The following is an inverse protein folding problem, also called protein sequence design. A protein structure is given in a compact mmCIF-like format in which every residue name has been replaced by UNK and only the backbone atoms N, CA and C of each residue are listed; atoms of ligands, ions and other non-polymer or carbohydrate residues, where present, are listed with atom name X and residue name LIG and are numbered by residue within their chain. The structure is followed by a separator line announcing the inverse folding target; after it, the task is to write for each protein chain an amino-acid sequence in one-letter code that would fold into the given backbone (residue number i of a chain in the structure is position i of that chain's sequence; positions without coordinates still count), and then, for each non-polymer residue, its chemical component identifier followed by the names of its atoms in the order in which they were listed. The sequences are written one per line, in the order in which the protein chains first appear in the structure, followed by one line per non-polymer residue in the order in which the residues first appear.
data_IF_505964726999
#
_entry.id   IF_505964726999
#
_cell.length_a   1.000
_cell.length_b   1.000
_cell.length_c   1.000
_cell.angle_alpha   90.00
_cell.angle_beta   90.00
_cell.angle_gamma   90.00
#
_symmetry.space_group_name_H-M   'P 1'
#
loop_
_entity.id
_entity.type
_entity.pdbx_description
1 polymer ?
#
# COMPACT_ATOMS: atom_id res chain seq x y z
N UNK A 1 -13.77 -2.52 14.99
CA UNK A 1 -14.70 -3.52 14.59
C UNK A 1 -16.36 -2.90 13.97
N UNK A 2 -16.56 -3.38 12.68
CA UNK A 2 -17.69 -3.39 11.94
C UNK A 2 -18.54 -3.85 11.86
N UNK A 3 -19.71 -3.78 11.42
CA UNK A 3 -21.26 -4.77 10.95
C UNK A 3 -21.43 -3.76 9.81
N UNK A 4 -22.24 -4.59 9.19
CA UNK A 4 -23.16 -4.13 7.98
C UNK A 4 -24.81 -4.77 8.47
N UNK A 5 -26.27 -3.69 8.41
CA UNK A 5 -26.98 -4.20 8.48
C UNK A 5 -27.99 -3.58 7.21
N UNK A 6 -28.84 -4.36 6.57
CA UNK A 6 -29.71 -4.07 5.80
C UNK A 6 -30.32 -3.01 5.93
N UNK A 7 -30.82 -2.15 5.45
CA UNK A 7 -31.31 -0.49 5.30
C UNK A 7 -32.66 -0.31 6.27
N UNK A 8 -33.52 -1.58 5.89
CA UNK A 8 -34.44 -1.53 6.46
C UNK A 8 -34.21 -1.47 8.19
N UNK A 9 -33.53 -2.22 8.59
CA UNK A 9 -33.24 -2.56 10.48
C UNK A 9 -32.36 -1.22 10.80
N UNK A 10 -32.38 -0.35 10.07
CA UNK A 10 -31.92 0.97 10.70
C UNK A 10 -32.70 1.38 11.59
N UNK A 11 -33.85 1.45 11.37
CA UNK A 11 -35.15 2.52 12.03
C UNK A 11 -35.24 0.80 13.00
N UNK A 12 -35.09 -0.18 13.56
CA UNK A 12 -34.95 -1.00 14.62
C UNK A 12 -33.64 -0.54 15.44
N UNK A 13 -32.98 -0.22 15.00
CA UNK A 13 -31.63 -0.06 15.62
C UNK A 13 -31.95 1.42 16.25
N UNK A 14 -32.29 2.31 15.91
CA UNK A 14 -32.21 3.97 15.95
C UNK A 14 -33.11 3.82 17.68
N UNK A 15 -34.71 2.97 17.67
CA UNK A 15 -35.84 2.66 18.08
C UNK A 15 -34.80 1.92 19.26
N UNK A 16 -33.94 0.59 19.15
CA UNK A 16 -33.49 0.26 20.46
C UNK A 16 -32.63 1.21 21.17
N UNK A 17 -31.61 1.57 20.33
CA UNK A 17 -30.79 2.51 20.62
C UNK A 17 -31.37 3.92 21.50
N UNK A 18 -32.63 4.98 21.58
CA UNK A 18 -33.12 5.43 21.80
C UNK A 18 -33.69 4.98 23.14
N UNK A 19 -34.63 3.90 23.51
CA UNK A 19 -34.98 3.00 24.26
C UNK A 19 -33.53 3.39 25.36
N UNK A 20 -32.77 2.59 25.20
CA UNK A 20 -31.66 2.71 25.78
C UNK A 20 -30.61 3.91 26.39
N UNK A 21 -31.57 4.90 26.09
CA UNK A 21 -30.90 6.82 26.26
C UNK A 21 -29.66 7.57 25.49
N UNK A 22 -29.25 6.51 24.41
CA UNK A 22 -28.14 7.17 23.40
C UNK A 22 -28.90 8.69 22.92
N UNK A 23 -28.22 9.71 22.66
CA UNK A 23 -28.55 10.72 22.15
C UNK A 23 -27.60 10.96 20.30
N UNK A 24 -28.55 11.62 19.77
CA UNK A 24 -28.21 11.35 18.17
C UNK A 24 -27.90 12.63 17.90
N UNK A 25 -26.89 12.59 16.92
CA UNK A 25 -26.05 13.82 16.03
C UNK A 25 -26.45 13.73 14.42
N UNK A 26 -26.93 14.36 13.69
CA UNK A 26 -26.84 14.03 12.52
C UNK A 26 -25.51 14.34 11.86
N UNK A 27 -24.58 13.93 10.76
CA UNK A 27 -23.89 14.10 10.26
C UNK A 27 -23.81 13.56 8.78
N UNK A 28 -22.55 14.52 7.63
CA UNK A 28 -22.60 14.01 6.64
C UNK A 28 -22.29 13.09 6.22
N UNK A 29 -23.01 11.70 5.23
CA UNK A 29 -22.66 10.57 4.62
C UNK A 29 -23.01 9.91 6.34
N UNK A 30 -23.98 10.15 6.89
CA UNK A 30 -24.26 8.98 8.14
C UNK A 30 -25.86 8.79 7.98
N UNK A 31 -26.72 8.46 9.01
CA UNK A 31 -27.51 8.40 8.85
C UNK A 31 -28.19 8.87 10.46
N UNK A 32 -27.15 8.52 11.46
CA UNK A 32 -27.48 9.19 11.90
C UNK A 32 -26.27 8.71 13.08
N UNK A 33 -25.38 9.65 13.88
CA UNK A 33 -24.44 9.14 15.16
C UNK A 33 -25.37 9.42 16.28
N UNK A 34 -24.86 8.14 17.14
CA UNK A 34 -25.85 8.04 18.95
C UNK A 34 -24.46 7.81 19.27
N UNK A 35 -24.18 8.46 20.54
CA UNK A 35 -23.87 8.79 22.15
C UNK A 35 -24.25 8.44 23.23
N UNK A 36 -24.09 7.71 24.07
CA UNK A 36 -24.25 7.50 25.60
C UNK A 36 -22.66 7.31 25.92
N UNK A 37 -22.55 7.78 27.81
CA UNK A 37 -21.20 7.66 28.08
C UNK A 37 -20.42 6.37 28.20
N UNK A 38 -19.51 6.62 27.77
CA UNK A 38 -18.18 5.16 27.04
C UNK A 38 -18.58 4.74 25.65
N UNK A 39 -19.45 5.05 25.03
CA UNK A 39 -20.07 4.41 23.72
C UNK A 39 -20.35 5.40 22.64
N UNK A 40 -20.12 5.10 21.73
CA UNK A 40 -20.74 5.86 20.09
C UNK A 40 -20.84 4.80 19.19
N UNK A 41 -22.01 4.73 18.39
CA UNK A 41 -22.70 4.04 17.58
C UNK A 41 -22.94 5.17 16.17
N UNK A 42 -21.78 4.66 15.26
CA UNK A 42 -21.49 5.74 13.97
C UNK A 42 -22.81 4.70 12.87
N UNK A 43 -23.33 5.34 12.29
CA UNK A 43 -24.61 4.27 11.34
C UNK A 43 -24.33 5.20 10.04
N UNK A 44 -23.64 4.70 9.27
CA UNK A 44 -23.88 5.02 7.80
C UNK A 44 -24.53 4.78 7.19
N UNK A 45 -24.81 5.73 5.90
CA UNK A 45 -25.81 5.34 4.56
C UNK A 45 -25.64 4.11 3.75
N UNK A 46 -24.47 3.84 3.83
CA UNK A 46 -24.13 1.98 3.77
C UNK A 46 -25.00 1.28 4.50
N UNK A 47 -25.79 1.24 5.41
CA UNK A 47 -25.81 0.45 6.08
C UNK A 47 -24.53 -0.38 7.50
N UNK A 48 -23.34 0.76 7.14
CA UNK A 48 -22.60 0.13 8.21
C UNK A 48 -22.45 0.45 9.30
N UNK A 49 -22.13 0.30 10.57
CA UNK A 49 -22.15 0.43 11.59
C UNK A 49 -20.53 0.35 12.29
N UNK A 50 -20.07 1.14 12.63
CA UNK A 50 -18.82 1.46 13.09
C UNK A 50 -18.94 2.21 15.05
N UNK A 51 -18.47 0.79 15.67
CA UNK A 51 -18.43 1.23 17.07
C UNK A 51 -17.58 2.01 18.20
N UNK A 52 -17.32 2.67 19.14
CA UNK A 52 -16.39 3.47 19.64
C UNK A 52 -16.92 3.66 20.79
N UNK A 53 -15.84 3.70 21.67
CA UNK A 53 -15.87 4.07 23.30
C UNK A 53 -15.02 2.86 23.79
N UNK A 54 -15.61 2.87 25.16
CA UNK A 54 -14.59 1.79 26.38
C UNK A 54 -15.06 0.92 27.14
N UNK A 55 -16.73 1.03 26.55
CA UNK A 55 -17.90 0.36 27.36
C UNK A 55 -17.91 -1.19 26.31
N UNK A 56 -16.95 -1.93 26.28
CA UNK A 56 -17.69 -2.93 25.55
C UNK A 56 -18.89 -4.29 25.98
N UNK A 57 -18.99 -4.11 27.49
CA UNK A 57 -20.46 -4.50 27.82
C UNK A 57 -21.60 -4.38 27.00
N UNK A 58 -21.96 -2.93 27.04
CA UNK A 58 -22.40 -1.97 26.24
C UNK A 58 -22.76 -2.02 24.74
N UNK A 59 -21.65 -2.05 24.32
CA UNK A 59 -20.99 -2.24 22.65
C UNK A 59 -21.42 -4.25 22.60
N UNK A 60 -21.23 -4.69 23.10
CA UNK A 60 -21.76 -6.53 23.16
C UNK A 60 -23.77 -6.52 23.09
N UNK A 61 -23.55 -6.08 24.29
CA UNK A 61 -25.42 -5.84 23.64
C UNK A 61 -25.90 -5.23 22.85
N UNK A 62 -25.13 -4.22 22.09
CA UNK A 62 -25.63 -3.79 20.76
C UNK A 62 -25.49 -4.57 19.70
N UNK A 63 -24.50 -5.28 19.80
CA UNK A 63 -23.82 -6.06 18.73
C UNK A 63 -24.92 -7.54 18.95
N UNK A 64 -25.72 -8.16 19.95
CA UNK A 64 -26.22 -8.81 20.23
C UNK A 64 -27.70 -8.66 19.56
N UNK A 65 -28.38 -7.77 19.81
CA UNK A 65 -29.37 -6.78 19.26
C UNK A 65 -29.24 -6.97 17.89
N UNK A 66 -28.33 -6.52 16.73
CA UNK A 66 -27.85 -6.30 15.70
C UNK A 66 -28.41 -8.28 15.15
N UNK A 67 -27.51 -9.03 15.84
CA UNK A 67 -27.94 -10.04 15.64
C UNK A 67 -29.31 -10.42 15.58
N UNK A 68 -29.98 -10.09 16.43
CA UNK A 68 -31.54 -10.66 16.20
C UNK A 68 -32.09 -9.80 15.31
N UNK A 69 -31.75 -8.69 14.97
CA UNK A 69 -32.67 -7.87 13.80
C UNK A 69 -32.06 -8.02 12.16
N UNK A 70 -30.75 -8.00 12.06
CA UNK A 70 -30.29 -8.47 10.73
C UNK A 70 -30.76 -9.85 10.20
N UNK A 71 -30.83 -9.82 8.96
CA UNK A 71 -30.52 -11.32 8.16
C UNK A 71 -29.35 -12.13 8.58
N UNK A 72 -29.37 -13.43 8.71
CA UNK A 72 -28.61 -14.42 9.11
C UNK A 72 -27.18 -14.18 8.52
N UNK A 73 -26.03 -14.11 9.69
CA UNK A 73 -24.69 -13.85 9.84
C UNK A 73 -24.27 -12.95 8.15
N UNK A 74 -24.06 -12.00 8.37
CA UNK A 74 -22.98 -11.64 6.96
C UNK A 74 -22.12 -12.16 7.43
N UNK A 75 -21.34 -13.52 6.78
CA UNK A 75 -20.02 -13.75 6.95
C UNK A 75 -18.96 -12.99 6.98
N UNK A 76 -18.19 -12.54 7.80
CA UNK A 76 -17.28 -12.40 7.49
C UNK A 76 -16.48 -12.51 5.65
N UNK A 77 -16.53 -11.21 5.18
CA UNK A 77 -15.88 -11.27 3.93
C UNK A 77 -15.74 -12.08 3.39
N UNK A 78 -16.22 -13.78 3.11
CA UNK A 78 -15.67 -14.75 2.24
C UNK A 78 -16.99 -14.31 0.76
N UNK A 79 -16.66 -13.60 0.17
CA UNK A 79 -17.53 -13.37 -1.10
C UNK A 79 -16.34 -14.03 -1.44
N UNK A 80 -16.35 -15.13 -1.83
CA UNK A 80 -15.64 -15.86 -3.17
C UNK A 80 -16.27 -15.38 -4.68
N UNK A 81 -15.29 -13.88 -4.52
CA UNK A 81 -15.28 -12.98 -5.98
C UNK A 81 -14.64 -14.29 -6.81
N UNK A 82 -15.60 -14.17 -7.73
CA UNK A 82 -15.21 -15.01 -8.66
C UNK A 82 -13.58 -14.71 -9.78
N UNK A 83 -12.97 -15.82 -10.26
CA UNK A 83 -11.90 -15.06 -10.58
C UNK A 83 -12.32 -14.00 -12.18
N UNK A 84 -11.51 -12.89 -12.06
CA UNK A 84 -11.27 -12.22 -13.17
C UNK A 84 -10.48 -13.19 -14.47
N UNK A 85 -11.63 -13.16 -15.47
CA UNK A 85 -11.07 -13.55 -16.77
C UNK A 85 -10.75 -13.41 -17.62
N UNK A 86 -9.76 -12.40 -17.51
CA UNK A 86 -9.34 -11.22 -18.59
C UNK A 86 -8.25 -11.74 -19.14
N UNK A 87 -7.73 -11.78 -20.63
CA UNK A 87 -6.71 -12.17 -21.20
C UNK A 87 -6.72 -10.79 -22.19
N UNK A 88 -5.26 -11.77 -22.82
CA UNK A 88 -4.77 -10.23 -23.82
C UNK A 88 -3.57 -9.44 -22.71
N UNK A 89 -3.43 -8.77 -23.84
CA UNK A 89 -2.24 -7.33 -23.40
C UNK A 89 -3.41 -6.29 -21.91
N UNK A 90 -2.88 -6.41 -20.89
CA UNK A 90 -3.22 -5.49 -19.56
C UNK A 90 -1.78 -4.87 -18.53
N UNK A 91 -2.76 -4.04 -17.92
CA UNK A 91 -1.78 -3.58 -17.07
C UNK A 91 -2.30 -3.30 -15.90
N UNK A 92 -1.82 -4.37 -15.15
CA UNK A 92 -2.40 -4.17 -13.55
C UNK A 92 -1.87 -3.17 -12.08
N UNK A 93 -2.33 -2.67 -11.74
CA UNK A 93 -2.03 -1.09 -10.66
C UNK A 93 -2.61 -2.04 -9.06
N UNK A 94 -1.72 -1.64 -8.21
CA UNK A 94 -1.86 -1.68 -6.78
C UNK A 94 -1.23 -0.78 -6.07
N UNK A 95 -1.63 -0.53 -4.62
CA UNK A 95 -0.97 0.29 -3.81
C UNK A 95 -0.38 -0.26 -2.45
N UNK A 96 0.75 0.30 -1.74
CA UNK A 96 1.10 -0.05 -0.26
C UNK A 96 1.35 1.43 0.14
N UNK A 97 1.52 1.31 1.66
CA UNK A 97 1.66 2.12 2.40
C UNK A 97 0.36 3.23 2.95
N UNK A 98 -0.57 3.28 1.93
CA UNK A 98 -2.29 3.75 2.22
C UNK A 98 -2.25 4.03 3.69
N UNK A 99 -2.25 2.90 4.22
CA UNK A 99 -3.14 2.36 5.93
C UNK A 99 -1.79 2.42 6.86
N UNK A 100 -0.16 2.86 6.71
CA UNK A 100 0.58 3.07 7.45
C UNK A 100 0.82 4.33 7.35
N UNK A 101 1.22 4.49 8.83
CA UNK A 101 1.85 5.76 9.37
C UNK A 101 2.70 6.55 9.06
N UNK A 102 4.19 5.68 9.35
CA UNK A 102 5.72 5.94 8.41
C UNK A 102 5.56 5.16 7.59
N UNK A 103 6.23 5.44 6.53
CA UNK A 103 6.86 5.07 5.40
C UNK A 103 6.34 5.83 4.47
N UNK A 104 6.30 5.56 2.72
CA UNK A 104 5.91 6.04 1.68
C UNK A 104 4.72 5.83 1.67
N UNK A 105 4.18 6.01 0.34
CA UNK A 105 2.99 5.47 -0.73
C UNK A 105 4.16 5.21 -1.78
N UNK A 106 3.59 4.25 -2.16
CA UNK A 106 3.85 3.69 -3.32
C UNK A 106 2.68 2.76 -4.59
N UNK A 107 3.11 3.08 -5.55
CA UNK A 107 1.59 2.51 -6.62
C UNK A 107 2.98 1.53 -7.54
N UNK A 108 3.01 0.49 -7.75
CA UNK A 108 3.20 -0.21 -8.78
C UNK A 108 2.11 -0.51 -9.98
N UNK A 109 2.87 -0.74 -11.06
CA UNK A 109 2.31 -1.13 -12.08
C UNK A 109 2.92 -2.22 -12.91
N UNK A 110 2.54 -3.11 -13.47
CA UNK A 110 2.52 -4.26 -14.31
C UNK A 110 1.81 -4.64 -15.57
N UNK A 111 2.69 -4.93 -16.58
CA UNK A 111 1.99 -4.62 -18.58
C UNK A 111 2.13 -6.43 -18.46
N UNK A 112 1.35 -6.81 -18.33
CA UNK A 112 1.60 -8.58 -18.74
C UNK A 112 0.79 -9.06 -20.49
N UNK A 113 0.92 -9.57 -20.85
CA UNK A 113 0.09 -10.60 -22.00
C UNK A 113 -0.25 -12.13 -21.56
N UNK A 114 -1.12 -12.76 -21.91
CA UNK A 114 -0.87 -14.24 -21.80
C UNK A 114 0.34 -15.27 -21.36
N UNK A 115 0.95 -15.11 -22.36
CA UNK A 115 2.41 -15.94 -21.94
C UNK A 115 2.99 -15.38 -20.70
N UNK A 116 3.07 -14.26 -20.50
CA UNK A 116 3.79 -13.77 -19.55
C UNK A 116 3.02 -13.95 -18.17
N UNK A 117 1.55 -14.08 -18.13
CA UNK A 117 0.48 -14.25 -17.21
C UNK A 117 0.68 -15.94 -16.88
N UNK A 118 1.01 -16.35 -17.49
CA UNK A 118 1.52 -17.85 -17.67
C UNK A 118 2.92 -18.39 -16.45
N UNK A 119 3.54 -17.38 -17.29
CA UNK A 119 5.01 -17.61 -16.58
C UNK A 119 4.69 -17.03 -14.85
N UNK A 120 4.02 -16.15 -14.53
CA UNK A 120 4.21 -15.71 -13.19
C UNK A 120 3.02 -16.45 -12.38
N UNK A 121 2.14 -17.24 -12.70
CA UNK A 121 1.55 -18.60 -12.25
C UNK A 121 1.91 -19.36 -12.17
N UNK A 122 3.37 -19.74 -12.92
CA UNK A 122 3.94 -20.89 -12.35
C UNK A 122 5.06 -20.19 -11.34
N UNK A 123 5.48 -18.94 -11.10
CA UNK A 123 6.26 -18.78 -10.54
C UNK A 123 5.71 -18.80 -8.76
N UNK A 124 4.14 -18.78 -8.93
CA UNK A 124 3.62 -18.95 -7.76
C UNK A 124 2.29 -17.62 -7.13
N UNK A 125 3.18 -16.33 -8.45
CA UNK A 125 2.21 -15.47 -7.91
C UNK A 125 0.75 -15.64 -7.80
N UNK A 126 0.30 -14.40 -6.70
CA UNK A 126 -0.98 -14.57 -6.09
C UNK A 126 -1.09 -13.53 -4.89
N UNK A 127 -2.08 -13.19 -4.09
CA UNK A 127 -2.56 -12.32 -3.38
C UNK A 127 -1.42 -11.93 -2.79
N UNK A 128 -0.29 -11.05 -2.33
CA UNK A 128 0.72 -11.02 -1.74
C UNK A 128 0.30 -10.72 -0.52
N UNK A 129 -0.49 -10.80 0.49
CA UNK A 129 -1.24 -10.37 2.11
C UNK A 129 -0.67 -11.44 2.34
N UNK A 130 -1.39 -12.78 1.93
CA UNK A 130 -0.81 -14.08 2.21
C UNK A 130 0.40 -14.37 2.22
N UNK A 131 1.88 -13.57 1.83
CA UNK A 131 3.18 -13.96 1.58
C UNK A 131 3.72 -13.68 2.96
N UNK A 132 5.06 -14.35 3.08
CA UNK A 132 5.83 -13.63 3.87
C UNK A 132 7.17 -12.99 3.25
N UNK A 133 7.65 -12.12 3.90
CA UNK A 133 8.05 -11.17 3.49
C UNK A 133 9.59 -11.52 2.78
N UNK A 134 10.06 -12.77 3.25
CA UNK A 134 11.14 -13.89 2.10
C UNK A 134 10.89 -14.21 1.46
N UNK A 135 9.49 -14.67 1.02
CA UNK A 135 8.59 -14.93 -0.12
C UNK A 135 8.48 -13.59 -0.95
N UNK A 136 7.98 -12.26 -0.58
CA UNK A 136 7.79 -11.47 -1.40
C UNK A 136 9.12 -10.89 -1.79
N UNK A 137 10.35 -10.70 -1.43
CA UNK A 137 11.71 -10.58 -1.80
C UNK A 137 12.12 -11.88 -2.99
N UNK A 138 12.04 -12.70 -2.28
CA UNK A 138 12.02 -13.59 -3.30
C UNK A 138 11.16 -13.79 -4.84
N UNK A 139 9.89 -13.59 -4.55
CA UNK A 139 8.99 -13.83 -6.00
C UNK A 139 9.51 -12.48 -6.61
N UNK A 140 9.92 -11.00 -5.83
CA UNK A 140 9.94 -10.30 -6.75
C UNK A 140 10.88 -10.05 -7.32
N UNK A 141 12.36 -10.45 -6.77
CA UNK A 141 13.32 -11.13 -8.00
C UNK A 141 13.21 -11.73 -8.92
N UNK A 142 12.68 -12.36 -8.77
CA UNK A 142 12.02 -13.58 -9.97
C UNK A 142 11.02 -12.91 -11.13
N UNK A 143 10.42 -11.51 -10.46
CA UNK A 143 9.57 -11.02 -11.41
C UNK A 143 9.97 -10.50 -12.43
N UNK A 144 11.05 -9.59 -11.56
CA UNK A 144 11.98 -8.16 -12.12
C UNK A 144 12.67 -9.13 -13.34
N UNK A 145 13.68 -10.65 -12.88
CA UNK A 145 13.82 -11.07 -13.45
C UNK A 145 13.40 -11.46 -15.53
N UNK A 146 11.97 -11.90 -15.05
CA UNK A 146 11.06 -12.56 -16.09
C UNK A 146 10.71 -11.01 -16.87
N UNK A 147 10.44 -10.51 -16.22
CA UNK A 147 9.66 -9.19 -16.49
C UNK A 147 11.30 -7.82 -17.01
N UNK A 148 11.08 -7.63 -18.81
CA UNK A 148 11.82 -6.34 -19.38
C UNK A 148 11.57 -4.93 -18.38
N UNK A 149 12.07 -4.61 -18.49
CA UNK A 149 12.14 -3.34 -17.49
C UNK A 149 10.99 -2.34 -18.46
N UNK A 150 10.45 -2.41 -19.37
CA UNK A 150 9.77 -1.36 -19.74
C UNK A 150 8.23 -2.20 -19.34
N UNK A 151 8.18 -2.99 -18.98
CA UNK A 151 6.83 -3.91 -18.72
C UNK A 151 6.56 -3.80 -16.96
N UNK A 152 6.87 -3.13 -16.28
CA UNK A 152 6.95 -2.99 -15.10
C UNK A 152 6.90 -1.10 -14.65
N UNK A 153 6.60 -0.66 -13.53
CA UNK A 153 6.93 0.67 -13.01
C UNK A 153 6.42 0.87 -11.49
N UNK A 154 7.57 1.15 -11.13
CA UNK A 154 7.08 1.82 -9.52
C UNK A 154 7.01 3.26 -9.11
N UNK A 155 5.96 3.58 -8.74
CA UNK A 155 6.05 5.10 -7.97
C UNK A 155 6.20 5.53 -7.25
N UNK A 156 7.34 6.08 -6.10
CA UNK A 156 7.17 5.94 -4.80
C UNK A 156 7.11 7.51 -3.95
N UNK A 157 6.19 7.78 -3.25
CA UNK A 157 6.52 9.21 -2.37
C UNK A 157 6.77 9.26 -1.12
N UNK A 158 7.95 9.83 -0.56
CA UNK A 158 8.76 9.62 0.86
C UNK A 158 7.70 10.92 1.57
N UNK A 159 8.04 10.48 2.69
CA UNK A 159 7.07 11.03 3.48
C UNK A 159 6.85 12.51 3.32
N UNK A 160 7.89 12.88 3.26
CA UNK A 160 8.07 14.82 3.54
C UNK A 160 6.99 15.02 2.00
N UNK A 161 7.75 14.43 0.87
CA UNK A 161 6.63 14.42 -0.69
C UNK A 161 5.25 14.13 -0.20
N UNK A 162 5.10 12.91 0.37
CA UNK A 162 3.61 12.81 0.39
C UNK A 162 2.81 14.11 1.07
N UNK A 163 3.55 14.21 2.14
CA UNK A 163 3.13 15.49 3.05
C UNK A 163 2.33 16.49 2.12
N UNK A 164 3.39 16.95 1.51
CA UNK A 164 3.41 18.46 0.57
C UNK A 164 2.19 18.08 -0.65
N UNK A 165 1.99 16.63 -1.19
CA UNK A 165 0.95 16.08 -2.11
C UNK A 165 -0.35 16.13 -0.90
N UNK A 166 -0.57 16.08 -0.25
CA UNK A 166 -2.07 15.92 1.35
C UNK A 166 -1.83 17.11 1.34
N UNK A 167 -1.25 18.29 1.36
CA UNK A 167 -1.47 19.55 1.88
C UNK A 167 -2.24 20.15 0.47
N UNK A 168 -1.57 19.78 -0.98
CA UNK A 168 -2.10 20.66 -2.11
C UNK A 168 -3.13 19.78 -2.54
N UNK A 169 -3.92 18.74 -2.37
CA UNK A 169 -4.29 17.76 -2.69
C UNK A 169 -5.80 17.87 -1.81
N UNK A 170 -5.68 17.52 -0.86
CA UNK A 170 -6.28 17.86 0.78
C UNK A 170 -6.88 16.05 0.75
N UNK A 171 -6.90 15.15 -0.15
CA UNK A 171 -7.55 13.83 -0.16
C UNK A 171 -6.36 12.81 -0.15
N UNK A 172 -6.12 11.43 0.07
CA UNK A 172 -5.59 10.68 -0.08
C UNK A 172 -6.24 9.89 -1.34
N UNK A 173 -7.13 9.88 -1.79
CA UNK A 173 -7.63 9.27 -2.87
C UNK A 173 -7.32 10.09 -4.01
N UNK A 174 -6.88 11.31 -3.69
CA UNK A 174 -7.10 11.89 -4.84
C UNK A 174 -5.57 11.82 -5.46
N UNK A 175 -4.50 11.90 -4.37
CA UNK A 175 -2.90 11.51 -4.41
C UNK A 175 -2.84 10.05 -4.86
N UNK A 176 -3.83 9.30 -4.98
CA UNK A 176 -4.20 7.61 -5.19
C UNK A 176 -4.16 7.60 -6.59
N UNK A 177 -5.43 8.65 -7.25
CA UNK A 177 -5.72 8.21 -8.57
C UNK A 177 -4.96 9.12 -9.14
N UNK A 178 -3.99 10.00 -9.11
CA UNK A 178 -2.92 10.59 -9.81
C UNK A 178 -1.84 9.85 -9.82
N UNK A 179 -1.24 8.82 -8.52
CA UNK A 179 -0.15 8.10 -8.76
C UNK A 179 -0.42 7.35 -9.77
N UNK A 180 -1.63 6.07 -10.05
CA UNK A 180 -2.46 4.97 -10.29
C UNK A 180 -2.17 5.68 -12.15
N UNK A 181 -2.85 6.17 -12.07
CA UNK A 181 -2.77 7.33 -13.69
C UNK A 181 -1.33 7.64 -13.95
N UNK A 182 -0.59 8.28 -13.56
CA UNK A 182 0.90 8.24 -13.76
C UNK A 182 1.64 7.36 -14.24
N UNK A 183 1.00 6.06 -12.83
CA UNK A 183 2.28 4.37 -13.72
C UNK A 183 1.52 3.82 -14.81
N UNK A 184 0.24 4.04 -15.00
CA UNK A 184 -0.66 3.69 -16.56
C UNK A 184 0.13 4.50 -17.61
N UNK A 185 0.12 5.51 -17.47
CA UNK A 185 0.97 6.53 -18.27
C UNK A 185 2.50 6.09 -18.83
N UNK A 186 2.82 6.03 -17.76
CA UNK A 186 4.74 5.61 -17.67
C UNK A 186 4.65 4.45 -18.61
N UNK A 187 4.01 3.11 -18.67
CA UNK A 187 3.68 1.77 -18.79
C UNK A 187 3.85 2.14 -20.59
N UNK A 188 2.18 2.74 -20.61
CA UNK A 188 1.98 2.67 -21.95
C UNK A 188 2.66 3.84 -22.85
N UNK A 189 3.52 4.45 -22.26
CA UNK A 189 4.91 5.13 -22.65
C UNK A 189 5.74 4.48 -23.61
N UNK A 190 6.11 3.53 -22.59
CA UNK A 190 7.08 2.64 -23.29
C UNK A 190 6.80 1.48 -24.64
N UNK A 191 5.99 2.26 -25.27
CA UNK A 191 5.83 1.75 -26.54
C UNK A 191 5.20 0.34 -26.78
N UNK A 192 4.94 -0.41 -25.99
CA UNK A 192 3.80 -1.67 -25.61
C UNK A 192 2.56 -1.36 -25.97
N UNK A 193 1.88 -1.75 -27.31
CA UNK A 193 0.39 -1.58 -27.20
C UNK A 193 -0.39 -2.27 -25.67
N UNK A 194 -1.01 -1.48 -25.10
CA UNK A 194 -2.54 -2.13 -24.62
C UNK A 194 -3.69 -1.31 -24.83
N UNK A 195 -4.16 -1.84 -24.32
CA UNK A 195 -5.89 -1.06 -24.65
C UNK A 195 -6.73 -1.23 -23.29
N UNK A 196 -6.41 -2.13 -22.11
CA UNK A 196 -7.04 -2.28 -21.15
C UNK A 196 -5.99 -2.10 -19.85
N UNK A 197 -6.34 -1.17 -18.66
CA UNK A 197 -6.10 -1.13 -17.12
C UNK A 197 -6.87 -1.54 -16.24
N UNK A 198 -6.25 -2.32 -15.13
CA UNK A 198 -6.82 -2.65 -13.81
C UNK A 198 -6.42 -2.71 -12.76
N UNK A 199 -7.25 -1.98 -11.96
CA UNK A 199 -6.76 -1.49 -10.44
C UNK A 199 -7.81 -1.85 -9.68
N UNK A 200 -7.02 -2.00 -8.16
CA UNK A 200 -7.86 -2.04 -7.14
C UNK A 200 -9.34 -1.06 -6.64
N UNK A 201 -10.51 -1.35 -6.62
CA UNK A 201 -11.79 0.34 -6.39
C UNK A 201 -11.42 0.82 -4.61
N UNK A 202 -10.30 1.77 -4.81
CA UNK A 202 -10.28 2.33 -3.34
C UNK A 202 -11.11 3.62 -2.82
N UNK A 203 -11.78 4.09 -3.65
CA UNK A 203 -12.83 5.29 -3.45
C UNK A 203 -14.00 5.23 -4.86
N UNK A 204 -14.15 6.37 -5.28
CA UNK A 204 -15.30 6.66 -6.43
C UNK A 204 -13.73 6.47 -7.56
N UNK A 205 -14.72 5.50 -8.26
CA UNK A 205 -14.01 5.37 -9.90
C UNK A 205 -13.49 6.46 -10.38
N UNK A 206 -13.71 7.65 -10.17
CA UNK A 206 -13.46 9.32 -11.11
C UNK A 206 -12.12 9.53 -10.46
N UNK A 207 -11.77 8.75 -9.21
CA UNK A 207 -10.56 9.41 -9.09
C UNK A 207 -8.80 8.93 -10.16
N UNK A 208 -9.10 7.47 -10.24
CA UNK A 208 -8.44 7.06 -11.72
C UNK A 208 -8.59 8.00 -12.60
N UNK A 209 -9.97 7.98 -13.38
CA UNK A 209 -10.57 8.30 -14.69
C UNK A 209 -10.33 9.52 -14.79
N UNK A 210 -10.61 10.32 -14.26
CA UNK A 210 -10.33 11.58 -14.05
C UNK A 210 -8.74 12.40 -13.98
N UNK A 211 -7.96 11.49 -13.55
CA UNK A 211 -6.47 11.72 -13.54
C UNK A 211 -5.86 11.10 -14.75
N UNK A 212 -6.53 10.48 -15.55
CA UNK A 212 -6.02 9.72 -16.91
C UNK A 212 -5.76 10.80 -17.96
N UNK A 213 -3.89 10.61 -18.11
CA UNK A 213 -3.16 11.96 -19.21
C UNK A 213 -3.77 11.14 -20.87
N UNK A 214 -2.89 11.40 -21.58
CA UNK A 214 -3.43 11.52 -22.95
C UNK A 214 -3.36 9.92 -23.58
N UNK A 215 -2.15 9.10 -22.99
CA UNK A 215 -2.24 8.09 -23.39
C UNK A 215 -3.28 7.02 -22.67
N UNK A 216 -3.34 6.93 -21.39
CA UNK A 216 -4.36 6.48 -20.59
C UNK A 216 -5.83 6.54 -20.95
N UNK A 217 -6.54 7.72 -21.05
CA UNK A 217 -7.73 7.94 -21.63
C UNK A 217 -8.19 7.48 -22.61
N UNK A 218 -7.41 6.58 -23.65
CA UNK A 218 -7.55 6.12 -25.09
C UNK A 218 -7.92 4.55 -24.61
N UNK A 219 -7.38 4.04 -23.66
CA UNK A 219 -7.92 3.10 -23.10
C UNK A 219 -8.98 2.39 -22.25
N UNK A 220 -9.37 1.33 -22.03
CA UNK A 220 -10.15 0.86 -20.86
C UNK A 220 -10.03 0.69 -19.47
N UNK A 221 -10.35 1.57 -18.51
CA UNK A 221 -10.06 1.66 -17.14
C UNK A 221 -10.67 0.47 -16.35
N UNK A 222 -10.80 -0.65 -15.68
CA UNK A 222 -11.35 -1.99 -14.98
C UNK A 222 -11.09 -1.43 -13.07
N UNK A 223 -11.90 -1.39 -12.41
CA UNK A 223 -11.81 -1.08 -10.96
C UNK A 223 -12.96 -1.37 -10.63
N UNK A 224 -12.55 -2.47 -9.80
CA UNK A 224 -13.04 -3.38 -8.98
C UNK A 224 -12.41 -3.91 -7.83
N UNK A 225 -13.33 -4.94 -6.48
CA UNK A 225 -13.24 -4.94 -5.29
C UNK A 225 -12.31 -6.29 -5.40
N UNK A 226 -11.18 -6.02 -4.65
CA UNK A 226 -10.26 -7.31 -4.68
C UNK A 226 -9.63 -7.47 -5.85
N UNK A 227 -9.37 -6.50 -6.71
CA UNK A 227 -8.73 -6.87 -8.00
C UNK A 227 -6.90 -7.25 -7.96
N UNK A 228 -6.15 -7.74 -6.99
CA UNK A 228 -5.82 -8.35 -6.77
C UNK A 228 -5.97 -10.27 -7.23
N UNK A 229 -7.11 -10.56 -7.74
CA UNK A 229 -7.43 -11.77 -8.29
C UNK A 229 -6.77 -11.62 -10.04
N UNK A 230 -6.73 -10.85 -10.61
CA UNK A 230 -5.86 -10.21 -11.43
C UNK A 230 -4.50 -10.57 -11.33
N UNK A 231 -3.79 -11.72 -12.27
CA UNK A 231 -2.34 -11.45 -11.75
C UNK A 231 -1.73 -10.08 -12.27
N UNK A 232 -2.00 -9.58 -13.44
CA UNK A 232 -1.30 -8.27 -13.32
C UNK A 232 -1.20 -7.54 -11.59
N UNK A 233 -2.17 -7.08 -11.26
CA UNK A 233 -2.71 -6.71 -10.36
C UNK A 233 -1.89 -7.41 -9.43
N UNK A 234 -2.13 -8.79 -9.19
CA UNK A 234 -1.39 -9.16 -7.79
C UNK A 234 0.37 -9.31 -7.90
N UNK A 235 0.67 -9.18 -9.11
CA UNK A 235 1.83 -9.17 -9.10
C UNK A 235 2.40 -7.67 -9.11
N UNK A 236 1.86 -6.76 -9.32
CA UNK A 236 1.89 -5.24 -9.04
C UNK A 236 1.85 -5.05 -7.39
N UNK A 237 1.22 -5.55 -6.75
CA UNK A 237 1.03 -5.66 -5.45
C UNK A 237 2.32 -6.27 -5.02
N UNK A 238 2.88 -7.26 -5.24
CA UNK A 238 4.47 -8.11 -4.68
C UNK A 238 5.54 -6.92 -4.94
N UNK A 239 5.66 -6.39 -6.33
CA UNK A 239 6.56 -5.48 -6.34
C UNK A 239 6.51 -3.86 -5.63
N UNK A 240 5.47 -3.71 -5.34
CA UNK A 240 4.88 -2.55 -4.61
C UNK A 240 5.43 -2.81 -2.99
N UNK A 241 5.12 -4.02 -2.49
CA UNK A 241 5.28 -4.44 -1.16
C UNK A 241 6.87 -4.50 -1.28
N UNK A 242 7.34 -5.26 -2.24
CA UNK A 242 9.05 -5.62 -1.96
C UNK A 242 9.55 -4.20 -1.61
N UNK A 243 9.36 -3.03 -2.68
CA UNK A 243 10.29 -2.15 -2.34
C UNK A 243 9.61 -1.31 -1.65
N UNK A 244 8.61 -1.37 -0.87
CA UNK A 244 8.11 -0.88 0.38
C UNK A 244 8.87 -1.28 1.45
N UNK A 245 8.79 -2.90 1.48
CA UNK A 245 9.37 -3.51 2.70
C UNK A 245 11.21 -2.72 3.02
N UNK A 246 11.82 -2.61 1.83
CA UNK A 246 13.26 -2.37 1.57
C UNK A 246 13.10 -0.69 1.73
N UNK A 247 12.13 0.57 1.93
CA UNK A 247 12.26 1.85 2.15
C UNK A 247 11.85 1.47 3.74
N UNK A 248 11.06 0.94 4.27
CA UNK A 248 11.06 0.70 5.76
C UNK A 248 11.93 0.34 6.55
N UNK A 249 13.36 -0.61 5.71
CA UNK A 249 14.69 -0.45 6.26
C UNK A 249 15.50 0.02 6.25
N UNK A 250 15.57 1.01 4.82
CA UNK A 250 16.37 2.12 4.96
C UNK A 250 15.90 3.43 5.64
N UNK A 251 14.72 3.20 6.23
CA UNK A 251 14.56 4.69 6.98
C UNK A 251 14.49 3.96 8.44
N UNK A 252 14.37 2.43 8.96
CA UNK A 252 14.77 2.61 10.31
C UNK A 252 16.72 2.54 10.34
N UNK A 253 17.25 2.45 9.12
CA UNK A 253 18.50 2.12 9.43
C UNK A 253 19.19 3.66 9.63
N UNK A 254 18.34 4.56 8.43
CA UNK A 254 18.65 6.18 8.93
C UNK A 254 18.56 6.73 10.44
N UNK A 255 17.43 6.49 10.71
CA UNK A 255 17.10 6.63 12.14
C UNK A 255 17.62 5.48 13.44
N UNK A 256 18.15 4.80 13.35
CA UNK A 256 18.39 3.76 14.40
C UNK A 256 17.08 3.81 14.90
N UNK A 257 16.03 3.09 14.19
CA UNK A 257 14.86 3.41 14.92
C UNK A 257 14.20 2.33 14.59
N UNK A 258 13.62 1.33 14.58
CA UNK A 258 12.79 0.27 13.56
C UNK A 258 11.27 0.70 13.62
N UNK A 259 10.74 1.00 13.00
CA UNK A 259 9.48 2.05 12.16
C UNK A 259 8.40 0.65 12.19
N UNK A 260 7.44 0.62 12.72
CA UNK A 260 6.59 -0.38 12.54
C UNK A 260 5.46 0.07 11.58
N UNK A 261 4.68 -1.07 11.18
CA UNK A 261 3.76 -0.69 10.08
C UNK A 261 2.57 -0.61 10.88
N UNK A 262 1.35 0.06 9.92
CA UNK A 262 -0.09 0.71 10.28
C UNK A 262 0.02 1.43 11.16
N UNK A 263 -1.07 1.75 11.88
CA UNK A 263 -1.39 2.89 12.72
C UNK A 263 -2.00 2.72 14.13
N UNK A 264 -1.77 1.74 14.63
CA UNK A 264 -2.09 1.16 16.18
C UNK A 264 -0.97 1.64 17.37
N UNK A 265 -1.26 1.44 18.38
CA UNK A 265 -0.55 2.21 19.65
C UNK A 265 0.94 1.15 19.09
N UNK A 266 1.40 0.87 18.87
CA UNK A 266 2.82 0.27 18.41
C UNK A 266 3.06 1.53 18.16
N UNK A 267 2.77 2.29 16.65
CA UNK A 267 3.25 3.57 16.24
C UNK A 267 3.18 4.29 17.21
N UNK A 268 2.51 4.85 18.17
CA UNK A 268 2.12 5.86 18.54
C UNK A 268 3.11 5.61 19.72
N UNK A 269 3.63 4.42 20.32
CA UNK A 269 4.62 4.68 20.80
C UNK A 269 6.72 4.78 20.34
N UNK A 270 6.04 4.25 19.35
CA UNK A 270 7.37 5.11 18.68
C UNK A 270 7.70 6.12 18.04
N UNK A 271 6.61 6.69 17.53
CA UNK A 271 6.48 7.72 17.22
C UNK A 271 6.83 9.09 18.56
N UNK A 272 6.40 8.49 19.76
CA UNK A 272 6.83 9.32 20.82
C UNK A 272 8.23 9.45 21.16
N UNK A 273 8.81 8.43 21.01
CA UNK A 273 10.23 8.11 20.62
C UNK A 273 11.42 9.17 20.07
N UNK A 274 10.77 8.92 18.66
CA UNK A 274 10.71 9.63 17.44
C UNK A 274 11.16 10.80 18.09
N UNK A 275 10.16 11.41 18.71
CA UNK A 275 9.69 13.08 19.05
C UNK A 275 11.13 13.39 19.46
N UNK A 276 10.98 12.43 21.19
CA UNK A 276 12.13 12.18 22.09
C UNK A 276 13.66 13.37 21.67
N UNK A 277 13.77 12.13 20.36
CA UNK A 277 15.07 12.13 19.86
C UNK A 277 15.39 12.79 18.64
N UNK A 278 14.36 13.22 17.97
CA UNK A 278 14.76 13.80 16.71
C UNK A 278 13.68 15.58 16.64
N UNK A 279 12.95 15.78 17.89
CA UNK A 279 11.74 16.97 17.36
C UNK A 279 10.73 16.71 16.84
N UNK A 280 9.68 17.75 17.37
CA UNK A 280 8.30 17.05 16.51
C UNK A 280 8.12 17.46 15.15
N UNK A 281 9.32 18.53 14.70
CA UNK A 281 9.03 18.74 12.89
C UNK A 281 9.98 17.84 12.18
N UNK A 282 10.21 17.40 13.00
CA UNK A 282 11.22 15.83 12.32
C UNK A 282 10.35 14.44 11.83
N UNK A 283 9.21 14.59 12.34
CA UNK A 283 7.63 13.70 12.29
C UNK A 283 7.27 13.29 10.29
N UNK A 284 7.59 14.67 9.85
CA UNK A 284 7.12 14.92 8.10
C UNK A 284 8.28 14.06 7.28
N UNK A 285 9.44 13.54 8.20
CA UNK A 285 10.43 12.84 7.12
C UNK A 285 10.10 11.77 7.18
N UNK A 286 9.29 11.13 8.38
CA UNK A 286 9.01 9.76 8.70
C UNK A 286 7.67 9.08 8.18
N UNK A 287 6.83 10.07 8.40
CA UNK A 287 5.47 9.87 9.14
C UNK A 287 4.49 10.94 7.73
N UNK A 288 3.22 10.05 7.88
CA UNK A 288 2.57 10.66 7.15
C UNK A 288 1.48 11.67 8.16
N UNK A 289 1.96 12.85 7.85
CA UNK A 289 1.52 13.54 9.46
C UNK A 289 -0.20 14.00 9.35
N UNK A 290 -1.00 13.53 8.20
CA UNK A 290 -2.07 13.69 7.90
C UNK A 290 -2.97 12.55 8.98
N UNK A 291 -2.87 11.63 9.56
CA UNK A 291 -3.21 10.92 10.06
C UNK A 291 -3.56 11.22 11.85
N UNK A 292 -4.41 10.77 12.21
CA UNK A 292 -4.65 11.16 13.90
C UNK A 292 -3.72 11.18 14.65
N UNK A 293 -2.88 9.89 14.50
CA UNK A 293 -1.51 9.52 15.33
C UNK A 293 -0.77 10.81 15.37
N UNK A 294 -0.68 11.68 14.67
CA UNK A 294 0.27 12.81 14.86
C UNK A 294 -0.18 13.38 15.95
N UNK A 295 -1.48 13.81 15.98
CA UNK A 295 -1.96 14.70 17.19
C UNK A 295 -1.94 13.66 18.38
N UNK A 296 -2.12 12.51 18.51
CA UNK A 296 -1.32 11.71 20.02
C UNK A 296 0.14 10.90 20.30
N UNK A 297 0.64 11.17 19.14
CA UNK A 297 2.25 11.57 19.46
C UNK A 297 2.66 13.05 20.02
N UNK A 298 2.08 14.22 19.77
CA UNK A 298 2.90 15.40 20.07
C UNK A 298 1.35 15.85 20.93
N UNK A 299 0.72 15.51 21.76
CA UNK A 299 -0.41 15.80 22.42
C UNK A 299 -0.94 17.08 22.10
N UNK A 300 -1.41 16.56 21.12
CA UNK A 300 -2.28 17.82 19.97
C UNK A 300 -1.56 18.97 19.61
N UNK A 301 -0.02 18.90 19.65
CA UNK A 301 0.69 19.78 18.86
C UNK A 301 0.30 19.47 17.36
N UNK A 302 0.19 20.62 16.38
CA UNK A 302 0.40 20.05 14.85
C UNK A 302 1.81 20.32 14.35
N UNK A 303 2.35 19.44 13.56
CA UNK A 303 3.27 19.75 12.73
C UNK A 303 3.04 20.21 11.40
N UNK A 304 3.60 21.27 11.17
CA UNK A 304 3.86 21.91 9.75
C UNK A 304 4.62 21.21 9.17
N UNK A 305 3.64 21.16 7.70
CA UNK A 305 4.67 20.77 6.17
C UNK A 305 5.44 21.80 6.18
N UNK A 306 6.48 21.80 6.24
CA UNK A 306 7.88 22.75 5.84
C UNK A 306 7.60 23.02 4.31
N UNK A 307 7.43 23.83 3.17
CA UNK A 307 7.37 23.91 2.11
C UNK A 307 8.93 24.17 1.32
N UNK A 308 9.21 23.35 0.63
CA UNK A 308 10.17 23.69 -0.63
C UNK A 308 10.59 24.71 -0.97
N UNK A 309 10.94 25.75 -0.82
CA UNK A 309 10.67 26.18 -1.96
C UNK A 309 11.42 26.23 -3.11
N UNK A 310 9.98 26.82 -4.18
CA UNK A 310 9.72 26.09 -5.57
C UNK A 310 8.74 25.44 -5.75
N UNK A 311 8.15 26.11 -7.02
CA UNK A 311 7.22 24.95 -7.93
C UNK A 311 7.68 23.70 -8.23
N UNK A 312 7.14 22.52 -6.97
CA UNK A 312 7.32 20.95 -7.02
C UNK A 312 6.71 20.64 -8.58
N UNK A 313 7.04 20.71 -9.50
CA UNK A 313 6.48 19.96 -10.51
C UNK A 313 6.77 19.15 -10.14
N UNK A 314 5.54 18.28 -10.76
CA UNK A 314 5.45 16.95 -9.66
C UNK A 314 5.94 15.78 -10.91
N UNK A 315 6.20 16.68 -12.34
CA UNK A 315 6.47 15.50 -13.62
C UNK A 315 7.99 15.62 -14.02
N UNK A 316 8.74 16.90 -13.44
CA UNK A 316 9.82 16.88 -13.29
C UNK A 316 10.04 16.54 -11.92
N UNK A 317 9.49 15.50 -10.76
CA UNK A 317 10.03 15.30 -10.05
C UNK A 317 10.26 14.15 -9.94
N UNK A 318 8.78 13.28 -10.87
CA UNK A 318 8.87 11.85 -11.17
C UNK A 318 9.85 11.66 -12.17
N UNK A 319 10.50 12.48 -12.46
CA UNK A 319 11.50 12.39 -13.38
C UNK A 319 12.73 12.18 -13.11
N UNK A 320 12.95 12.92 -12.04
CA UNK A 320 14.19 12.43 -11.36
C UNK A 320 14.35 11.46 -10.38
N UNK A 321 13.34 10.67 -9.89
CA UNK A 321 13.12 9.52 -9.18
C UNK A 321 13.39 8.72 -10.14
N UNK A 322 12.72 8.53 -11.16
CA UNK A 322 12.78 7.53 -12.01
C UNK A 322 14.68 7.47 -12.39
N UNK A 323 15.16 8.27 -12.32
CA UNK A 323 16.54 8.41 -12.44
C UNK A 323 17.36 8.36 -11.54
N UNK A 324 16.90 8.65 -10.30
CA UNK A 324 17.93 8.31 -9.12
C UNK A 324 17.65 6.50 -8.97
N UNK A 325 16.31 5.60 -9.42
CA UNK A 325 16.09 4.45 -8.96
C UNK A 325 16.76 3.64 -9.80
N UNK A 326 16.92 4.40 -11.27
CA UNK A 326 17.60 3.66 -12.36
C UNK A 326 19.18 3.28 -12.40
N UNK A 327 19.73 4.66 -11.51
CA UNK A 327 21.50 4.26 -11.09
C UNK A 327 21.40 3.79 -10.01
N UNK A 328 20.54 3.96 -8.68
CA UNK A 328 20.55 2.85 -8.31
C UNK A 328 20.48 1.35 -8.31
N UNK A 329 19.45 1.16 -9.02
CA UNK A 329 19.44 -0.27 -9.75
C UNK A 329 21.22 -0.87 -10.67
N UNK A 330 21.62 0.37 -10.99
CA UNK A 330 22.83 -0.17 -11.29
C UNK A 330 23.95 -0.49 -10.80
N UNK A 331 23.51 0.55 -9.93
CA UNK A 331 24.66 0.15 -8.31
C UNK A 331 24.43 -1.25 -7.59
N UNK A 332 23.14 -1.61 -7.76
CA UNK A 332 22.89 -2.68 -7.08
C UNK A 332 23.26 -4.10 -7.95
N UNK A 333 22.90 -3.91 -9.06
CA UNK A 333 23.08 -4.95 -10.03
C UNK A 333 24.88 -5.22 -9.99
N UNK A 334 25.82 -3.68 -10.12
CA UNK A 334 27.45 -3.89 -9.91
C UNK A 334 27.94 -4.46 -8.71
N UNK A 335 27.17 -4.28 -7.16
CA UNK A 335 27.52 -5.16 -6.17
C UNK A 335 27.45 -6.68 -6.15
N UNK A 336 25.92 -6.86 -6.55
CA UNK A 336 25.86 -8.23 -7.28
C UNK A 336 26.59 -8.78 -8.27
N UNK A 337 26.70 -8.10 -9.18
CA UNK A 337 27.96 -8.83 -10.03
C UNK A 337 29.53 -8.52 -9.34
N UNK A 338 29.72 -7.97 -8.94
CA UNK A 338 31.00 -8.06 -7.56
C UNK A 338 30.88 -8.79 -7.03
N UNK A 339 29.88 -9.28 -5.76
CA UNK A 339 30.16 -10.38 -5.32
C UNK A 339 29.97 -11.70 -5.91
N UNK A 340 29.48 -11.56 -6.80
CA UNK A 340 29.21 -12.94 -7.61
C UNK A 340 30.74 -13.49 -7.99
N UNK A 341 31.15 -12.29 -8.95
CA UNK A 341 32.46 -12.27 -9.08
C UNK A 341 33.54 -12.95 -8.37
N UNK A 342 33.97 -11.57 -7.15
CA UNK A 342 34.51 -12.21 -5.77
C UNK A 342 34.16 -13.82 -5.34
N UNK A 343 33.24 -14.09 -5.17
CA UNK A 343 32.77 -15.65 -4.93
C UNK A 343 33.35 -16.61 -5.74
N UNK A 344 33.13 -16.38 -7.03
CA UNK A 344 33.65 -17.65 -7.96
C UNK A 344 35.46 -17.13 -8.28
N UNK A 345 35.96 -16.05 -7.78
CA UNK A 345 37.34 -15.92 -7.96
C UNK A 345 37.79 -17.13 -6.64
N UNK A 346 37.22 -16.75 -5.06
CA UNK A 346 37.57 -17.63 -4.35
C UNK A 346 37.85 -19.02 -4.78
N UNK A 347 36.52 -19.28 -4.93
CA UNK A 347 36.30 -20.93 -5.06
C UNK A 347 37.43 -21.54 -6.42
N UNK A 348 37.69 -20.90 -7.60
CA UNK A 348 38.86 -20.83 -8.47
C UNK A 348 40.20 -20.77 -7.76
N UNK A 349 40.06 -20.03 -6.98
CA UNK A 349 41.06 -20.08 -6.35
C UNK A 349 41.33 -21.51 -5.21
N UNK A 350 40.78 -21.54 -4.98
CA UNK A 350 40.13 -22.98 -4.01
C UNK A 350 40.61 -24.14 -4.40
N UNK A 351 40.09 -24.39 -5.51
CA UNK A 351 40.39 -25.13 -6.72
C UNK A 351 41.75 -25.62 -6.98
N UNK A 352 42.38 -24.29 -7.73
CA UNK A 352 43.51 -24.50 -8.20
C UNK A 352 44.75 -24.66 -7.02
N UNK A 353 44.33 -24.45 -5.60
CA UNK A 353 45.51 -24.75 -4.72
C UNK A 353 44.91 -26.25 -4.81
N UNK A 354 43.91 -26.79 -4.44
CA UNK A 354 43.37 -28.27 -4.31
C UNK A 354 44.31 -29.10 -5.55
N UNK A 355 44.05 -29.11 -6.97
CA UNK A 355 45.15 -29.66 -7.96
C UNK A 355 46.20 -29.41 -7.88
N UNK A 356 46.95 -28.37 -7.47
CA UNK A 356 48.20 -27.94 -7.15
C UNK A 356 48.93 -28.81 -5.74
N UNK A 357 48.02 -29.15 -4.96
CA UNK A 357 48.23 -29.97 -3.74
C UNK A 357 48.29 -31.54 -4.35
N UNK A 358 47.31 -31.85 -4.75
CA UNK A 358 47.09 -33.04 -5.79
C UNK A 358 48.68 -33.36 -6.35
N UNK A 359 49.18 -32.40 -7.37
CA UNK A 359 49.80 -32.63 -8.25
C UNK A 359 51.71 -32.52 -7.96
N UNK A 360 51.85 -31.67 -6.36
CA UNK A 360 53.09 -31.52 -6.18
C UNK A 360 53.10 -31.77 -4.73
N UNK A 361 52.30 -32.44 -4.07
CA UNK A 361 52.61 -32.95 -2.62
C UNK A 361 52.12 -30.84 -2.01
N UNK A 362 52.02 -31.63 -0.49
CA UNK A 362 51.42 -30.47 0.72
C UNK A 362 52.72 -29.47 0.49
N UNK A 363 54.10 -29.71 -0.14
CA UNK A 363 55.19 -28.71 0.11
C UNK A 363 55.26 -27.91 -1.15
N UNK A 364 54.61 -27.59 -2.06
CA UNK A 364 54.26 -26.23 -3.11
C UNK A 364 53.86 -25.15 -2.31
#
# INVERSE_FOLDING_TARGET
MTIQIPLEAIENLKEYLENKGFSFEDRPNQFFLARKPGVVVNVYKTGKIVFGGKDQAEIEEIKKFLESIGPEEVEKDSKDYPPLSLTGQRIGTDEVGKGDYFGPLLIAGVLIDDVIEKELKNLGVKDSKSLSETTIRNLAHEIRSLLESKRYEILWTSPIKYNLLHKKLGNVNKILGWAHSRVIENLLGNGIKCDLAISDQFGDPGYIKNALMEKGRKIELIQVLKAERDIAVATASILARDKFLWKMTDLSETYSLEFPRGAGEKVDSVGREFVKLYGINALQNVAKIHFSNTLRITGGVKVEVVEVEGEIDFDMYFTAVLEEESLRFQEDLRLECFNLISSFEQELRAFIESKLREYYGDNW
#
